data_IF_990634316630
#
_entry.id   IF_990634316630
#
_cell.length_a   1.000
_cell.length_b   1.000
_cell.length_c   1.000
_cell.angle_alpha   90.00
_cell.angle_beta   90.00
_cell.angle_gamma   90.00
#
_symmetry.space_group_name_H-M   'P 1'
#
loop_
_entity.id
_entity.type
_entity.pdbx_description
1 polymer ?
#
# COMPACT_ATOMS: atom_id res chain seq x y z
N UNK A 1 19.37 -29.56 -7.46
CA UNK A 1 19.03 -28.24 -7.37
C UNK A 1 19.58 -27.01 -8.05
N UNK A 2 21.60 -27.45 -8.25
CA UNK A 2 22.21 -26.19 -8.80
C UNK A 2 21.80 -26.45 -10.41
N UNK A 3 21.56 -27.76 -11.01
CA UNK A 3 20.87 -27.21 -12.55
C UNK A 3 19.89 -26.46 -12.86
N UNK A 4 18.77 -27.26 -11.85
CA UNK A 4 18.02 -26.12 -12.28
C UNK A 4 17.57 -24.91 -11.83
N UNK A 5 18.13 -24.39 -10.78
CA UNK A 5 18.36 -22.77 -10.15
C UNK A 5 19.03 -22.00 -11.39
N UNK A 6 20.77 -22.79 -12.38
CA UNK A 6 21.04 -22.44 -13.31
C UNK A 6 20.70 -22.16 -14.61
N UNK A 7 19.59 -23.24 -15.25
CA UNK A 7 18.75 -23.10 -16.23
C UNK A 7 17.86 -21.95 -15.83
N UNK A 8 16.98 -21.32 -14.22
CA UNK A 8 15.79 -20.54 -14.53
C UNK A 8 16.75 -19.14 -14.64
N UNK A 9 17.99 -18.84 -14.29
CA UNK A 9 18.64 -18.18 -13.74
C UNK A 9 19.34 -17.65 -15.14
N UNK A 10 19.38 -18.14 -16.30
CA UNK A 10 20.03 -17.68 -17.25
C UNK A 10 19.31 -17.13 -18.35
N UNK A 11 18.00 -17.94 -18.59
CA UNK A 11 16.61 -17.59 -19.64
C UNK A 11 15.76 -16.80 -18.75
N UNK A 12 15.64 -16.26 -17.84
CA UNK A 12 14.64 -14.97 -17.00
C UNK A 12 15.14 -13.54 -17.94
N UNK A 13 13.93 -13.22 -18.35
CA UNK A 13 14.45 -12.26 -18.99
C UNK A 13 12.56 -11.59 -18.73
N UNK A 14 13.00 -10.30 -17.80
CA UNK A 14 11.99 -8.95 -17.35
C UNK A 14 12.22 -8.16 -18.31
N UNK A 15 11.04 -7.97 -18.71
CA UNK A 15 10.75 -6.44 -19.61
C UNK A 15 10.62 -5.24 -18.85
N UNK A 16 11.56 -4.00 -19.25
CA UNK A 16 11.08 -3.19 -18.36
C UNK A 16 9.83 -2.33 -18.12
N UNK A 17 9.04 -2.32 -19.83
CA UNK A 17 7.67 -1.86 -19.94
C UNK A 17 6.89 -2.45 -20.77
N UNK A 18 6.95 -3.76 -20.21
CA UNK A 18 5.87 -4.63 -21.37
C UNK A 18 4.77 -3.91 -21.91
N UNK A 19 3.97 -3.32 -20.95
CA UNK A 19 3.02 -2.52 -21.88
C UNK A 19 3.23 -1.80 -23.16
N UNK A 20 4.38 -0.78 -22.55
CA UNK A 20 4.67 0.37 -23.89
C UNK A 20 4.91 -0.71 -25.02
N UNK A 21 5.94 -1.88 -24.66
CA UNK A 21 6.29 -2.65 -26.26
C UNK A 21 5.03 -3.88 -26.64
N UNK A 22 3.92 -3.75 -25.99
CA UNK A 22 2.93 -4.53 -26.68
C UNK A 22 2.06 -4.15 -27.00
N UNK A 23 1.77 -2.56 -26.55
CA UNK A 23 0.86 -1.70 -27.15
C UNK A 23 1.19 -1.03 -28.69
N UNK A 24 2.79 -0.72 -28.74
CA UNK A 24 3.39 -0.67 -30.43
C UNK A 24 2.75 -1.59 -31.13
N UNK A 25 3.63 -2.75 -30.77
CA UNK A 25 2.88 -3.52 -31.09
C UNK A 25 1.88 -4.13 -31.65
N UNK A 26 0.45 -4.16 -31.02
CA UNK A 26 -0.82 -3.90 -31.42
C UNK A 26 -0.96 -3.02 -32.33
N UNK A 27 -1.01 -1.34 -32.15
CA UNK A 27 -0.48 -0.67 -33.11
C UNK A 27 -0.22 -0.51 -34.36
N UNK A 28 1.34 -1.69 -34.60
CA UNK A 28 1.62 -1.84 -35.84
C UNK A 28 0.71 -3.13 -36.30
N UNK A 29 0.58 -4.03 -35.53
CA UNK A 29 -0.27 -4.90 -36.64
C UNK A 29 -1.85 -4.50 -36.69
N UNK A 30 -2.29 -4.00 -36.26
CA UNK A 30 -3.58 -3.00 -36.62
C UNK A 30 -3.61 -2.09 -37.77
N UNK A 31 -2.67 -1.33 -38.19
CA UNK A 31 -2.46 -0.65 -39.04
C UNK A 31 -1.55 -1.34 -40.40
N UNK A 32 -0.91 -2.40 -40.81
CA UNK A 32 -0.40 -3.12 -41.46
C UNK A 32 -1.26 -4.43 -41.60
N UNK A 33 -1.69 -5.67 -40.96
CA UNK A 33 -2.84 -6.53 -40.99
C UNK A 33 -3.91 -6.33 -40.85
N UNK A 34 -4.22 -5.28 -40.03
CA UNK A 34 -5.79 -5.12 -40.17
C UNK A 34 -6.67 -4.33 -40.70
N UNK A 35 -6.05 -3.20 -40.68
CA UNK A 35 -6.63 -2.52 -41.23
C UNK A 35 -5.08 -2.11 -43.12
N UNK A 36 -4.81 -3.34 -43.58
CA UNK A 36 -4.27 -3.25 -44.79
C UNK A 36 -4.99 -2.46 -46.10
N UNK A 37 -3.90 -1.69 -46.61
CA UNK A 37 -5.02 -0.39 -47.84
C UNK A 37 -5.09 -1.10 -48.87
N UNK A 38 -4.41 -2.28 -49.62
CA UNK A 38 -4.32 -3.30 -50.56
C UNK A 38 -6.11 -4.11 -50.31
N UNK A 39 -5.75 -4.61 -49.42
CA UNK A 39 -7.26 -5.35 -49.07
C UNK A 39 -8.05 -4.46 -48.56
N UNK A 40 -8.20 -2.77 -48.55
CA UNK A 40 -9.26 -1.90 -47.82
C UNK A 40 -9.96 -1.66 -50.13
N UNK A 41 -8.99 -1.16 -50.44
CA UNK A 41 -9.53 -0.95 -51.89
C UNK A 41 -10.33 -2.05 -52.91
N UNK A 42 -10.22 -2.81 -51.60
CA UNK A 42 -10.88 -4.38 -53.18
C UNK A 42 -12.32 -4.63 -52.52
N UNK A 43 -12.41 -4.44 -50.94
CA UNK A 43 -13.80 -4.51 -50.45
C UNK A 43 -15.14 -3.26 -50.21
N UNK A 44 -15.82 -3.35 -50.77
CA UNK A 44 -17.18 -2.07 -50.76
C UNK A 44 -17.39 -1.94 -49.04
N UNK A 45 -16.95 -2.83 -48.15
CA UNK A 45 -17.36 -2.60 -46.93
C UNK A 45 -16.40 -1.88 -45.45
N UNK A 46 -16.12 -0.86 -45.69
CA UNK A 46 -14.99 0.02 -44.99
C UNK A 46 -15.62 -0.28 -43.56
N UNK A 47 -16.70 0.05 -43.24
CA UNK A 47 -17.38 -0.28 -42.00
C UNK A 47 -17.35 -1.35 -41.10
N UNK A 48 -16.91 -2.61 -41.07
CA UNK A 48 -16.95 -3.84 -41.03
C UNK A 48 -15.31 -3.79 -40.94
N UNK A 49 -14.50 -3.37 -41.76
CA UNK A 49 -13.07 -3.31 -41.83
C UNK A 49 -12.57 -2.91 -40.05
N UNK A 50 -13.16 -1.23 -39.83
CA UNK A 50 -13.41 -0.63 -39.12
C UNK A 50 -13.35 -1.11 -37.63
N UNK A 51 -14.80 -1.74 -37.76
CA UNK A 51 -14.97 -2.51 -36.69
C UNK A 51 -14.60 -3.57 -36.15
N UNK A 52 -13.74 -4.32 -37.08
CA UNK A 52 -12.92 -5.27 -36.76
C UNK A 52 -11.41 -5.00 -35.83
N UNK A 53 -11.39 -3.42 -36.60
CA UNK A 53 -9.91 -2.83 -36.11
C UNK A 53 -9.81 -2.58 -34.57
N UNK A 54 -11.29 -1.59 -34.09
CA UNK A 54 -11.65 -1.53 -32.97
C UNK A 54 -11.86 -2.63 -31.99
N UNK A 55 -12.30 -3.86 -32.49
CA UNK A 55 -12.69 -4.86 -31.69
C UNK A 55 -11.52 -5.91 -31.57
N UNK A 56 -9.97 -5.76 -31.94
CA UNK A 56 -8.80 -6.05 -32.23
C UNK A 56 -8.45 -5.25 -31.36
N UNK A 57 -8.25 -4.30 -31.08
CA UNK A 57 -8.01 -3.50 -30.18
C UNK A 57 -8.25 -3.25 -28.67
N UNK A 58 -9.87 -3.72 -28.98
CA UNK A 58 -10.35 -3.48 -27.38
C UNK A 58 -9.95 -5.07 -26.69
N UNK A 59 -9.78 -5.85 -27.74
CA UNK A 59 -9.42 -7.17 -26.87
C UNK A 59 -8.19 -7.64 -26.51
N UNK A 60 -7.09 -6.62 -27.40
CA UNK A 60 -5.47 -6.46 -27.14
C UNK A 60 -5.49 -6.21 -25.90
N UNK A 61 -5.87 -4.41 -25.82
CA UNK A 61 -5.52 -4.03 -25.02
C UNK A 61 -5.90 -4.84 -23.49
N UNK A 62 -6.84 -5.36 -23.00
CA UNK A 62 -7.83 -6.52 -22.19
C UNK A 62 -6.08 -7.06 -22.11
N UNK A 63 -6.07 -8.08 -23.13
CA UNK A 63 -4.85 -9.28 -23.00
C UNK A 63 -3.50 -8.31 -22.68
N UNK A 64 -2.97 -7.19 -23.13
CA UNK A 64 -1.58 -6.52 -22.76
C UNK A 64 -2.03 -6.56 -21.17
N UNK A 65 -3.36 -5.49 -20.90
CA UNK A 65 -2.82 -5.07 -19.40
C UNK A 65 -2.55 -6.56 -18.24
N UNK A 66 -3.89 -7.63 -18.71
CA UNK A 66 -3.50 -8.90 -18.03
C UNK A 66 -1.83 -9.33 -18.27
N UNK A 67 -1.41 -9.27 -19.37
CA UNK A 67 0.27 -10.28 -19.35
C UNK A 67 1.05 -8.61 -18.19
N UNK A 68 0.33 -7.57 -18.76
CA UNK A 68 1.82 -6.53 -18.16
C UNK A 68 1.67 -7.06 -16.17
N UNK A 69 0.08 -7.23 -15.82
CA UNK A 69 -0.06 -7.77 -14.25
C UNK A 69 1.33 -8.68 -13.68
N UNK A 70 0.74 -9.68 -14.82
CA UNK A 70 1.62 -10.75 -14.32
C UNK A 70 3.08 -10.42 -14.52
N UNK A 71 3.87 -9.69 -15.31
CA UNK A 71 5.22 -9.48 -15.38
C UNK A 71 5.73 -8.57 -14.60
N UNK A 72 4.60 -7.54 -13.87
CA UNK A 72 5.13 -5.98 -13.09
C UNK A 72 5.00 -7.74 -11.65
N UNK A 73 4.28 -8.08 -11.50
CA UNK A 73 4.10 -9.25 -10.28
C UNK A 73 5.70 -10.38 -10.06
N UNK A 74 5.67 -10.60 -11.37
CA UNK A 74 7.31 -11.34 -11.11
C UNK A 74 8.45 -10.63 -11.01
N UNK A 75 8.04 -9.36 -11.98
CA UNK A 75 9.08 -8.40 -11.40
C UNK A 75 9.19 -8.02 -10.05
N UNK A 76 8.20 -8.13 -9.12
CA UNK A 76 8.68 -8.00 -7.74
C UNK A 76 9.15 -8.65 -6.44
N UNK A 77 8.86 -10.34 -7.38
CA UNK A 77 9.13 -11.22 -7.01
C UNK A 77 10.86 -11.35 -7.19
N UNK A 78 11.33 -11.11 -8.43
CA UNK A 78 12.65 -11.02 -8.55
C UNK A 78 13.48 -10.13 -7.91
N UNK A 79 13.23 -8.62 -7.93
CA UNK A 79 13.66 -7.87 -7.29
C UNK A 79 13.73 -8.26 -5.39
N UNK A 80 13.13 -9.02 -5.42
CA UNK A 80 12.76 -9.79 -3.95
C UNK A 80 11.86 -8.34 -3.27
N UNK A 81 11.65 -7.98 -3.39
CA UNK A 81 10.50 -7.01 -2.66
C UNK A 81 9.96 -7.74 -2.02
N UNK A 82 9.50 -7.77 -0.51
CA UNK A 82 8.50 -8.58 0.15
C UNK A 82 7.72 -8.74 0.07
N UNK A 83 6.57 -9.12 0.45
CA UNK A 83 4.92 -8.76 0.54
C UNK A 83 4.79 -7.91 1.79
N UNK A 84 4.00 -7.12 2.35
CA UNK A 84 3.85 -6.64 3.70
C UNK A 84 2.61 -7.30 3.89
N UNK A 85 2.86 -8.69 5.30
CA UNK A 85 1.78 -9.34 5.61
C UNK A 85 1.10 -8.85 6.39
N UNK A 86 2.02 -7.66 7.53
CA UNK A 86 1.33 -7.11 8.66
C UNK A 86 1.85 -5.45 8.86
N UNK A 87 1.13 -4.73 9.01
CA UNK A 87 1.33 -3.57 9.50
C UNK A 87 1.13 -2.68 10.52
N UNK A 88 2.15 -2.73 11.60
CA UNK A 88 1.55 -1.84 12.69
C UNK A 88 2.53 -0.62 12.80
N UNK A 89 1.77 0.31 13.34
CA UNK A 89 1.77 1.35 13.65
C UNK A 89 2.37 1.76 15.50
N UNK A 90 3.32 2.60 15.46
CA UNK A 90 3.77 3.43 16.84
C UNK A 90 3.73 4.93 16.68
N UNK A 91 2.91 5.10 17.26
CA UNK A 91 2.02 6.12 17.34
C UNK A 91 2.07 7.28 18.87
N UNK A 92 2.92 8.41 19.01
CA UNK A 92 2.56 9.27 20.43
C UNK A 92 1.15 9.67 20.76
N UNK A 93 0.83 9.89 22.39
CA UNK A 93 -0.44 10.12 22.46
C UNK A 93 -0.25 11.97 22.42
N UNK A 94 0.91 12.18 22.16
CA UNK A 94 0.74 13.78 21.39
C UNK A 94 0.41 14.17 20.06
N UNK A 95 1.31 13.36 19.18
CA UNK A 95 0.46 13.33 18.00
C UNK A 95 -0.86 13.11 17.38
N UNK A 96 -1.42 11.81 18.48
CA UNK A 96 -3.04 12.05 18.73
C UNK A 96 -3.82 12.93 18.58
N UNK A 97 -3.16 13.17 19.77
CA UNK A 97 -3.72 14.68 20.23
C UNK A 97 -3.72 15.65 19.07
N UNK A 98 -2.66 16.08 18.11
CA UNK A 98 -2.21 17.10 17.41
C UNK A 98 -3.25 16.56 16.09
N UNK A 99 -3.12 15.70 15.55
CA UNK A 99 -3.67 15.18 14.12
C UNK A 99 -4.90 14.54 14.24
N UNK A 100 -5.66 13.86 15.30
CA UNK A 100 -7.15 13.83 15.25
C UNK A 100 -7.41 14.07 16.31
N UNK A 101 -7.27 15.19 17.24
CA UNK A 101 -8.12 16.04 17.87
C UNK A 101 -8.17 15.11 19.54
N UNK A 102 -7.94 16.20 20.46
CA UNK A 102 -8.45 16.06 21.97
C UNK A 102 -9.40 14.93 22.12
N UNK A 103 -10.87 15.28 21.93
CA UNK A 103 -11.82 14.50 21.63
C UNK A 103 -11.93 12.99 21.34
N UNK A 104 -10.87 13.01 20.53
CA UNK A 104 -10.54 11.77 19.59
C UNK A 104 -9.97 11.21 20.76
N UNK A 105 -8.73 11.47 21.13
CA UNK A 105 -8.02 10.92 22.52
C UNK A 105 -8.37 10.48 23.52
N UNK A 106 -9.68 11.23 23.93
CA UNK A 106 -10.09 10.84 25.40
C UNK A 106 -11.03 9.81 24.84
N UNK A 107 -11.82 9.26 24.20
CA UNK A 107 -12.76 8.53 24.23
C UNK A 107 -11.89 7.21 23.64
N UNK A 108 -10.59 7.45 23.31
CA UNK A 108 -9.50 6.32 23.30
C UNK A 108 -8.51 5.87 24.32
N UNK A 109 -8.84 6.51 25.55
CA UNK A 109 -7.81 6.67 26.60
C UNK A 109 -8.79 5.21 27.61
N UNK A 110 -10.19 5.09 27.45
CA UNK A 110 -10.24 4.00 28.85
C UNK A 110 -10.02 2.77 27.32
N UNK A 111 -10.14 2.49 26.67
CA UNK A 111 -9.44 1.58 25.69
C UNK A 111 -8.09 1.58 25.63
N UNK A 112 -7.29 2.03 25.87
CA UNK A 112 -5.85 1.56 26.14
C UNK A 112 -5.64 1.46 27.70
N UNK A 113 -6.28 1.92 28.39
CA UNK A 113 -5.47 1.74 29.77
C UNK A 113 -6.28 0.59 30.16
N UNK A 114 -6.98 -0.11 29.90
CA UNK A 114 -7.92 -1.71 29.63
C UNK A 114 -6.78 -2.54 29.00
N UNK A 115 -5.82 -2.46 27.97
CA UNK A 115 -4.90 -3.28 27.46
C UNK A 115 -3.82 -3.48 28.16
N UNK A 116 -3.55 -4.41 29.07
CA UNK A 116 -2.31 -4.91 29.95
C UNK A 116 -1.03 -5.06 29.04
N UNK A 117 -1.42 -5.32 28.01
CA UNK A 117 0.23 -5.55 27.43
C UNK A 117 0.84 -3.84 26.60
N UNK A 118 -0.27 -3.09 26.45
CA UNK A 118 0.29 -1.97 26.48
C UNK A 118 0.69 -1.15 27.39
N UNK A 119 0.25 -1.12 28.79
CA UNK A 119 0.71 -1.06 29.75
C UNK A 119 1.85 -1.41 30.38
N UNK A 120 1.96 -2.81 30.24
CA UNK A 120 3.44 -3.52 30.30
C UNK A 120 4.63 -2.98 29.63
N UNK A 121 4.06 -3.03 28.34
CA UNK A 121 5.26 -2.14 27.70
C UNK A 121 5.49 -1.13 27.80
N UNK A 122 5.34 0.49 28.01
CA UNK A 122 5.58 1.06 28.53
C UNK A 122 5.64 1.12 30.10
N UNK A 123 5.61 0.24 30.94
CA UNK A 123 6.72 0.23 32.07
C UNK A 123 7.79 -0.47 31.93
N UNK A 124 8.03 -1.54 30.73
CA UNK A 124 9.75 -2.17 30.40
C UNK A 124 10.51 -1.15 29.63
N UNK A 125 9.91 0.14 29.21
CA UNK A 125 10.29 0.90 28.70
C UNK A 125 10.71 2.29 29.50
N UNK A 126 10.47 2.36 30.96
CA UNK A 126 10.79 2.88 31.89
C UNK A 126 9.79 4.10 31.96
N UNK A 127 8.42 4.40 31.23
CA UNK A 127 8.16 5.35 31.24
C UNK A 127 7.16 5.24 32.72
N UNK A 128 7.30 3.95 33.49
CA UNK A 128 6.46 4.27 34.57
C UNK A 128 5.31 3.59 34.74
N UNK A 129 4.46 3.67 35.96
CA UNK A 129 2.98 2.32 36.08
C UNK A 129 2.14 3.57 35.51
N UNK A 130 1.15 3.45 34.76
CA UNK A 130 -0.05 4.24 34.17
C UNK A 130 -1.16 3.30 34.47
N UNK A 131 -1.94 3.65 35.20
CA UNK A 131 -3.11 3.20 35.91
C UNK A 131 -4.67 4.35 35.83
N UNK A 132 -4.38 5.34 35.68
CA UNK A 132 -5.52 6.28 35.64
C UNK A 132 -4.96 7.09 34.58
N UNK A 133 -6.13 7.97 33.80
CA UNK A 133 -6.14 8.66 33.20
C UNK A 133 -5.19 10.31 33.01
N UNK A 134 -5.10 10.95 34.67
CA UNK A 134 -4.09 11.69 35.07
C UNK A 134 -2.36 11.17 35.00
N UNK A 135 -2.19 9.99 34.84
CA UNK A 135 -1.07 9.27 34.34
C UNK A 135 -0.46 9.31 33.15
N UNK A 136 -1.10 9.49 32.10
CA UNK A 136 -0.90 9.76 30.73
C UNK A 136 -0.69 11.66 30.49
N UNK A 137 -0.87 12.05 31.47
CA UNK A 137 -0.80 14.03 31.28
C UNK A 137 0.52 14.23 31.78
N UNK A 138 1.28 14.99 30.92
CA UNK A 138 2.54 15.72 31.50
C UNK A 138 2.04 16.74 32.40
N UNK A 139 0.81 17.93 31.61
CA UNK A 139 0.41 18.87 32.70
C UNK A 139 -0.63 18.72 32.95
N UNK A 140 -1.34 18.72 34.01
CA UNK A 140 -3.38 18.83 34.04
C UNK A 140 -3.69 20.05 34.39
N UNK A 141 -2.73 21.25 34.31
CA UNK A 141 -2.76 22.60 34.99
C UNK A 141 -3.44 23.73 33.46
N UNK A 142 -3.39 23.19 32.47
CA UNK A 142 -3.48 24.17 31.01
C UNK A 142 -4.80 24.25 30.57
N UNK A 143 -5.83 24.72 29.59
CA UNK A 143 -6.83 24.73 29.24
C UNK A 143 -7.13 23.66 28.30
N UNK A 144 -5.87 23.35 27.73
CA UNK A 144 -5.54 21.88 26.96
C UNK A 144 -4.60 20.96 28.14
N UNK A 145 -5.09 19.88 28.31
CA UNK A 145 -3.99 19.00 28.72
C UNK A 145 -3.15 18.83 27.95
N UNK A 146 -1.61 18.73 28.18
CA UNK A 146 -0.25 18.62 27.68
C UNK A 146 -0.16 17.16 27.76
N UNK A 147 -0.20 16.15 26.90
CA UNK A 147 -0.08 14.67 26.78
C UNK A 147 1.70 13.88 26.90
N UNK A 148 2.09 13.18 27.69
CA UNK A 148 3.19 12.59 27.53
C UNK A 148 3.56 11.82 26.28
N UNK A 149 5.09 11.77 25.60
CA UNK A 149 4.85 11.15 24.69
C UNK A 149 5.33 9.60 24.72
N UNK A 150 4.09 8.86 25.12
CA UNK A 150 3.64 7.08 25.37
C UNK A 150 3.45 7.15 23.73
N UNK A 151 4.42 6.02 23.37
CA UNK A 151 4.19 5.31 22.28
C UNK A 151 2.92 4.43 22.34
N UNK A 152 1.72 4.69 21.63
CA UNK A 152 0.99 3.73 21.13
C UNK A 152 0.81 3.06 20.13
N UNK A 153 1.24 1.41 20.21
CA UNK A 153 1.73 0.42 19.23
C UNK A 153 0.57 -0.66 19.27
N UNK A 154 -0.30 -0.57 17.90
CA UNK A 154 -1.54 -0.84 17.31
C UNK A 154 -1.27 -2.20 17.34
N UNK A 155 -0.14 -3.03 17.47
CA UNK A 155 -0.04 -4.14 17.34
C UNK A 155 -0.69 -5.11 18.35
N UNK A 156 -0.65 -4.40 19.53
CA UNK A 156 -1.74 -4.96 20.87
C UNK A 156 -3.10 -4.64 20.58
N UNK A 157 -3.71 -3.93 19.89
CA UNK A 157 -5.46 -3.22 19.53
C UNK A 157 -5.89 -4.34 18.37
N UNK A 158 -7.29 -4.41 18.10
CA UNK A 158 -7.68 -5.14 17.28
C UNK A 158 -7.42 -4.08 16.10
N UNK A 159 -7.65 -5.02 14.58
CA UNK A 159 -8.04 -3.97 13.43
C UNK A 159 -9.16 -2.95 13.66
N UNK A 160 -9.96 -3.16 13.80
CA UNK A 160 -11.19 -2.07 14.04
C UNK A 160 -10.88 -1.12 15.28
N UNK A 161 -9.90 -1.18 16.03
CA UNK A 161 -9.27 -0.04 16.74
C UNK A 161 -8.48 0.58 15.65
N UNK A 162 -7.45 0.10 15.14
CA UNK A 162 -6.24 0.40 13.93
C UNK A 162 -6.67 1.14 13.07
N UNK A 163 -7.89 0.86 12.22
CA UNK A 163 -8.66 1.82 11.28
C UNK A 163 -9.30 2.89 12.12
N UNK A 164 -10.08 2.80 12.98
CA UNK A 164 -10.74 3.88 13.67
C UNK A 164 -9.32 5.14 14.00
N UNK A 165 -8.26 4.47 14.33
CA UNK A 165 -7.07 5.42 14.64
C UNK A 165 -6.71 6.43 13.43
N UNK A 166 -6.37 5.24 12.30
CA UNK A 166 -5.67 5.65 11.15
C UNK A 166 -6.87 6.61 10.21
N UNK A 167 -8.20 5.99 10.40
CA UNK A 167 -8.59 7.06 9.73
C UNK A 167 -8.98 8.29 10.48
N UNK A 168 -9.19 8.60 11.87
CA UNK A 168 -9.10 9.97 12.03
C UNK A 168 -7.49 10.98 11.79
N UNK A 169 -6.31 10.17 12.17
CA UNK A 169 -5.33 10.92 12.00
C UNK A 169 -5.46 11.11 10.62
N UNK A 170 -5.59 10.10 9.44
CA UNK A 170 -5.84 10.67 8.14
C UNK A 170 -6.45 11.48 7.24
N UNK A 171 -7.57 11.82 8.39
CA UNK A 171 -9.11 12.51 7.20
C UNK A 171 -8.25 13.91 6.56
N UNK A 172 -7.65 15.04 7.47
CA UNK A 172 -6.71 16.14 6.88
C UNK A 172 -5.43 15.96 6.48
N UNK A 173 -4.53 14.95 7.09
CA UNK A 173 -3.23 14.73 6.87
C UNK A 173 -2.63 13.09 5.72
N UNK A 174 -1.79 12.84 5.47
CA UNK A 174 -0.81 11.91 5.06
C UNK A 174 0.11 11.12 6.22
N UNK A 175 -0.30 10.12 5.83
CA UNK A 175 0.37 9.44 6.83
C UNK A 175 1.75 9.43 6.83
N UNK A 176 2.23 9.49 5.74
CA UNK A 176 3.87 9.66 5.33
C UNK A 176 4.38 11.02 6.37
N UNK A 177 3.56 12.34 6.46
CA UNK A 177 3.74 13.44 7.19
C UNK A 177 3.56 12.74 9.08
N UNK A 178 2.96 12.25 9.04
CA UNK A 178 2.73 11.72 10.66
C UNK A 178 3.73 11.13 11.07
N UNK A 179 4.20 9.90 10.23
CA UNK A 179 5.36 8.84 10.99
C UNK A 179 6.58 9.56 10.45
N UNK A 180 7.26 9.32 11.70
CA UNK A 180 8.83 9.32 12.03
C UNK A 180 9.94 8.96 11.24
N UNK A 181 9.17 7.58 10.61
CA UNK A 181 10.10 6.73 9.79
C UNK A 181 9.50 5.44 9.86
N UNK A 182 10.31 4.56 9.43
CA UNK A 182 9.53 3.18 8.89
C UNK A 182 10.28 2.15 8.94
N UNK A 183 10.41 1.00 10.15
CA UNK A 183 10.64 -0.33 10.41
C UNK A 183 10.51 -1.67 9.77
N UNK A 184 11.20 -1.83 9.16
CA UNK A 184 10.99 -2.90 8.19
C UNK A 184 11.61 -4.60 9.01
N UNK A 185 10.58 -5.40 9.39
CA UNK A 185 11.17 -6.51 10.07
C UNK A 185 11.39 -7.44 9.03
N UNK A 186 12.04 -8.10 8.72
CA UNK A 186 12.13 -9.62 7.51
C UNK A 186 13.07 -10.95 8.45
N UNK A 187 12.20 -11.86 8.22
CA UNK A 187 12.93 -13.23 8.56
C UNK A 187 14.11 -13.32 7.12
N UNK A 188 15.23 -13.28 7.37
CA UNK A 188 15.72 -13.81 6.42
C UNK A 188 15.90 -15.47 6.08
#
# INVERSE_FOLDING_TARGET
LNRFAAKNTKDYFIHKNLKKFFSEQLDYYIKNEVLDIDTLEKESFLDKHITRAKMVREIGEDIIEFLTQIEDFQKRLWEKKRFVLSTDYVITLDKIKEYAGEEFLSNLIDTILKNEKQLKEWEEQDFGKMEKEEDLYLRKDLIDAEYKKLPLDTKYFSEDFKEQLLGNLTKNHNLDDILDGLLIKSEN
#
